data_IF_369565290719
#
_entry.id   IF_369565290719
#
_cell.length_a   1.000
_cell.length_b   1.000
_cell.length_c   1.000
_cell.angle_alpha   90.00
_cell.angle_beta   90.00
_cell.angle_gamma   90.00
#
_symmetry.space_group_name_H-M   'P 1'
#
loop_
_entity.id
_entity.type
_entity.pdbx_description
1 polymer ?
#
# COMPACT_ATOMS: atom_id res chain seq x y z
N UNK A 1 -30.54 -43.58 -21.52
CA UNK A 1 -30.81 -43.02 -22.46
C UNK A 1 -31.44 -41.65 -21.47
N UNK A 2 -30.29 -40.07 -21.63
CA UNK A 2 -31.16 -39.54 -20.43
C UNK A 2 -31.29 -38.34 -21.62
N UNK A 3 -32.36 -37.52 -21.64
CA UNK A 3 -32.70 -36.20 -22.35
C UNK A 3 -31.55 -35.13 -22.01
N UNK A 4 -31.56 -34.77 -22.83
CA UNK A 4 -30.87 -33.39 -22.80
C UNK A 4 -32.15 -32.06 -23.16
N UNK A 5 -32.00 -30.80 -21.84
CA UNK A 5 -32.69 -30.10 -22.40
C UNK A 5 -32.36 -28.88 -23.75
N UNK A 6 -33.32 -28.38 -24.50
CA UNK A 6 -32.96 -27.92 -25.40
C UNK A 6 -33.22 -26.10 -24.70
N UNK A 7 -32.01 -24.96 -24.30
CA UNK A 7 -32.65 -24.02 -24.20
C UNK A 7 -32.35 -23.11 -25.24
N UNK A 8 -33.81 -22.52 -25.84
CA UNK A 8 -33.83 -21.55 -26.43
C UNK A 8 -34.00 -20.26 -25.89
N UNK A 9 -32.40 -19.54 -26.31
CA UNK A 9 -32.41 -17.94 -26.27
C UNK A 9 -33.16 -17.08 -27.06
N UNK A 10 -34.59 -16.13 -27.22
CA UNK A 10 -34.72 -15.25 -27.49
C UNK A 10 -34.23 -13.70 -27.69
N UNK A 11 -33.20 -13.33 -28.22
CA UNK A 11 -32.74 -12.59 -28.88
C UNK A 11 -33.64 -11.54 -28.88
N UNK A 12 -33.74 -10.29 -27.82
CA UNK A 12 -33.87 -8.64 -28.38
C UNK A 12 -33.25 -7.57 -29.16
N UNK A 13 -33.91 -6.73 -29.67
CA UNK A 13 -33.34 -5.75 -30.54
C UNK A 13 -32.54 -5.09 -29.48
N UNK A 14 -31.59 -4.51 -30.12
CA UNK A 14 -30.60 -3.39 -29.52
C UNK A 14 -31.90 -1.89 -30.11
N UNK A 15 -31.70 -0.81 -29.28
CA UNK A 15 -31.93 0.61 -30.11
C UNK A 15 -30.39 1.01 -30.18
N UNK A 16 -30.42 1.64 -31.30
CA UNK A 16 -29.43 2.64 -32.28
C UNK A 16 -29.65 4.25 -31.78
N UNK A 17 -28.31 4.62 -31.12
CA UNK A 17 -27.91 5.85 -30.58
C UNK A 17 -27.81 6.97 -32.14
N UNK A 18 -28.85 7.83 -32.16
CA UNK A 18 -28.77 9.15 -33.53
C UNK A 18 -27.55 10.01 -32.90
N UNK A 19 -26.90 10.28 -34.02
CA UNK A 19 -25.96 11.30 -34.21
C UNK A 19 -26.19 13.02 -34.58
N UNK A 20 -25.78 13.86 -33.66
CA UNK A 20 -25.57 15.20 -34.00
C UNK A 20 -24.93 16.18 -33.01
N UNK A 21 -23.63 16.51 -32.62
CA UNK A 21 -23.10 17.49 -33.20
C UNK A 21 -23.15 18.44 -32.17
N UNK A 22 -22.23 18.78 -31.32
CA UNK A 22 -21.86 20.18 -31.23
C UNK A 22 -20.08 20.35 -30.78
N UNK A 23 -19.77 21.68 -31.01
CA UNK A 23 -18.53 21.56 -30.77
C UNK A 23 -18.36 23.20 -29.93
N UNK A 24 -16.99 22.47 -28.87
CA UNK A 24 -16.87 22.79 -27.57
C UNK A 24 -15.21 23.03 -27.36
N UNK A 25 -14.58 24.08 -28.11
CA UNK A 25 -13.17 23.88 -27.40
C UNK A 25 -13.24 24.95 -25.82
N UNK A 26 -12.31 24.11 -25.03
CA UNK A 26 -11.90 24.72 -23.81
C UNK A 26 -11.30 23.96 -23.18
N UNK A 27 -9.73 24.30 -22.65
CA UNK A 27 -9.00 24.51 -22.04
C UNK A 27 -8.29 23.00 -21.52
N UNK A 28 -7.54 22.27 -21.59
CA UNK A 28 -6.28 21.27 -21.18
C UNK A 28 -5.65 22.03 -20.23
N UNK A 29 -6.22 22.07 -18.84
CA UNK A 29 -4.97 22.17 -17.65
C UNK A 29 -4.23 21.27 -17.70
N UNK A 30 -3.61 21.59 -17.86
CA UNK A 30 -2.27 20.68 -17.26
C UNK A 30 -2.18 20.50 -15.75
N UNK A 31 -2.93 19.85 -15.52
CA UNK A 31 -2.56 19.91 -13.88
C UNK A 31 -1.31 19.23 -13.32
N UNK A 32 -0.22 20.34 -12.41
CA UNK A 32 1.36 20.51 -12.12
C UNK A 32 1.26 19.29 -11.66
N UNK A 33 2.20 18.31 -11.31
CA UNK A 33 2.28 17.36 -10.15
C UNK A 33 2.36 18.38 -9.18
N UNK A 34 1.36 17.57 -8.14
CA UNK A 34 1.39 18.43 -7.10
C UNK A 34 2.66 18.14 -5.70
N UNK A 35 3.90 18.93 -5.62
CA UNK A 35 4.76 18.65 -5.30
C UNK A 35 4.47 17.69 -4.05
N UNK A 36 5.52 17.05 -4.02
CA UNK A 36 5.93 16.13 -2.56
C UNK A 36 5.86 16.98 -1.19
N UNK A 37 4.29 17.38 -0.74
CA UNK A 37 4.73 18.26 0.18
C UNK A 37 5.67 17.50 1.45
N UNK A 38 7.06 18.29 1.06
CA UNK A 38 8.00 18.23 1.82
C UNK A 38 7.67 18.61 3.56
N UNK A 39 6.91 17.58 4.14
CA UNK A 39 6.42 17.83 5.32
C UNK A 39 7.77 18.46 6.27
N UNK A 40 7.42 19.29 6.90
CA UNK A 40 8.48 20.20 7.30
C UNK A 40 8.59 19.09 8.99
N UNK A 41 10.25 19.45 9.47
CA UNK A 41 10.93 18.46 10.22
C UNK A 41 9.61 18.73 11.48
N UNK A 42 9.50 17.41 12.14
CA UNK A 42 8.64 17.70 13.20
C UNK A 42 9.52 17.94 14.44
N UNK A 43 9.46 19.53 15.32
CA UNK A 43 10.32 19.64 15.56
C UNK A 43 10.05 18.98 17.18
N UNK A 44 9.13 18.42 17.24
CA UNK A 44 8.84 17.41 18.97
C UNK A 44 8.81 16.21 18.69
N UNK A 45 9.80 15.62 17.42
CA UNK A 45 10.22 14.21 17.47
C UNK A 45 11.35 13.58 17.95
N UNK A 46 11.51 13.73 19.64
CA UNK A 46 12.78 13.59 19.96
C UNK A 46 12.66 11.76 19.96
N UNK A 47 13.75 11.37 19.03
CA UNK A 47 14.33 9.59 19.09
C UNK A 47 14.31 9.28 20.19
N UNK A 48 13.77 7.50 20.85
CA UNK A 48 14.03 6.71 21.79
C UNK A 48 15.54 6.84 22.19
N UNK A 49 15.48 6.39 23.19
CA UNK A 49 17.10 6.46 23.72
C UNK A 49 17.63 4.99 23.94
N UNK A 50 15.95 4.47 24.06
CA UNK A 50 16.24 2.88 23.77
C UNK A 50 14.82 1.90 23.13
N UNK A 51 15.35 0.53 22.72
CA UNK A 51 14.69 0.23 22.06
C UNK A 51 13.43 0.29 22.25
N UNK A 52 12.47 0.43 21.82
CA UNK A 52 11.17 0.40 22.56
C UNK A 52 10.18 -0.19 21.62
N UNK A 53 10.43 -0.67 20.36
CA UNK A 53 9.08 -1.11 19.07
C UNK A 53 8.88 -2.31 19.85
N UNK A 54 7.59 -2.39 20.64
CA UNK A 54 7.03 -3.51 20.67
C UNK A 54 5.43 -2.40 20.59
N UNK A 55 4.72 -3.32 19.68
CA UNK A 55 3.62 -2.73 19.18
C UNK A 55 2.72 -3.10 17.99
N UNK A 56 1.32 -2.53 18.10
CA UNK A 56 0.67 -2.86 16.89
C UNK A 56 0.27 -1.84 16.19
N UNK A 57 0.01 -1.86 14.52
CA UNK A 57 -0.21 -0.67 14.03
C UNK A 57 -1.31 -1.39 13.00
N UNK A 58 -2.05 -0.47 12.46
CA UNK A 58 -3.23 -0.93 11.46
C UNK A 58 -2.95 -0.14 10.12
N UNK A 59 -2.79 -0.48 8.73
CA UNK A 59 -2.08 -0.03 7.86
C UNK A 59 -3.61 -0.19 6.84
N UNK A 60 -4.57 0.93 6.54
CA UNK A 60 -5.79 1.24 5.99
C UNK A 60 -5.14 1.04 4.50
N UNK A 61 -6.50 0.61 3.96
CA UNK A 61 -5.87 0.60 2.12
C UNK A 61 -6.21 1.35 1.48
N UNK A 62 -7.24 2.51 1.96
CA UNK A 62 -7.45 4.10 1.35
C UNK A 62 -6.68 4.91 1.68
N UNK A 63 -5.70 4.65 2.04
CA UNK A 63 -4.72 5.76 2.64
C UNK A 63 -3.49 5.49 1.91
N UNK A 64 -2.33 6.62 1.66
CA UNK A 64 -0.93 6.49 1.21
C UNK A 64 -0.11 6.08 2.64
N UNK A 65 1.17 6.98 2.37
CA UNK A 65 1.80 6.39 3.27
C UNK A 65 1.06 6.77 5.07
N UNK A 66 1.69 5.78 5.98
CA UNK A 66 1.06 6.28 7.34
C UNK A 66 2.03 6.22 8.31
N UNK A 67 2.38 6.96 9.33
CA UNK A 67 3.00 7.13 9.95
C UNK A 67 2.87 6.49 11.34
N UNK A 68 3.21 5.32 11.39
CA UNK A 68 3.00 4.37 12.81
C UNK A 68 3.18 4.94 14.28
N UNK A 69 2.86 4.57 15.26
CA UNK A 69 3.32 4.82 16.62
C UNK A 69 4.94 3.84 17.08
N UNK A 70 5.11 3.28 16.12
CA UNK A 70 6.44 2.02 16.02
C UNK A 70 7.95 2.86 16.10
N UNK A 71 8.68 3.17 17.02
CA UNK A 71 9.65 3.80 16.73
C UNK A 71 10.94 2.79 16.71
N UNK A 72 12.10 2.94 15.99
CA UNK A 72 13.25 1.87 15.75
C UNK A 72 14.79 2.57 16.08
N UNK A 73 15.44 1.95 16.61
CA UNK A 73 16.75 2.53 17.32
C UNK A 73 17.41 2.14 16.20
N UNK A 74 19.18 2.44 16.54
CA UNK A 74 20.28 2.36 16.08
C UNK A 74 20.64 0.85 15.80
N UNK A 75 21.02 -0.12 15.15
CA UNK A 75 21.19 -1.49 15.78
C UNK A 75 20.16 -2.73 16.36
N UNK A 76 19.04 -2.30 16.16
CA UNK A 76 17.85 -2.28 16.70
C UNK A 76 17.80 -3.88 15.89
N UNK A 77 17.42 -4.90 16.54
CA UNK A 77 16.72 -6.16 15.63
C UNK A 77 15.61 -6.54 16.07
N UNK A 78 14.59 -6.63 14.94
CA UNK A 78 13.24 -6.88 15.09
C UNK A 78 12.26 -7.96 14.13
N UNK A 79 11.24 -8.36 14.51
CA UNK A 79 10.26 -9.26 14.05
C UNK A 79 9.16 -8.23 13.37
N UNK A 80 8.55 -8.01 12.26
CA UNK A 80 7.02 -7.35 11.91
C UNK A 80 6.50 -8.57 11.18
N UNK A 81 4.90 -9.30 12.08
CA UNK A 81 3.96 -9.80 11.27
C UNK A 81 2.94 -9.15 10.79
N UNK A 82 2.76 -8.80 9.95
CA UNK A 82 1.12 -8.56 9.23
C UNK A 82 0.46 -9.54 8.74
N UNK A 83 -0.71 -8.82 9.07
CA UNK A 83 -1.96 -10.20 9.03
C UNK A 83 -2.95 -9.12 8.20
N UNK A 84 -3.80 -9.93 8.23
CA UNK A 84 -4.72 -9.53 7.56
C UNK A 84 -5.02 -9.89 5.77
N UNK A 85 -6.14 -8.87 5.39
CA UNK A 85 -6.30 -8.78 3.58
C UNK A 85 -7.26 -7.59 3.46
N UNK A 86 -6.93 -6.86 2.06
CA UNK A 86 -6.96 -5.72 1.80
C UNK A 86 -8.18 -5.66 0.29
N UNK A 87 -8.31 -5.21 -0.20
CA UNK A 87 -9.14 -5.12 -1.47
C UNK A 87 -8.88 -3.45 -2.66
N UNK A 88 -8.13 -4.09 -3.44
CA UNK A 88 -7.62 -2.95 -4.29
C UNK A 88 -8.75 -2.59 -5.65
N UNK A 89 -9.97 -1.89 -4.75
CA UNK A 89 -10.82 -1.74 -5.47
C UNK A 89 -11.40 -2.33 -6.12
N UNK A 90 -12.17 -2.56 -7.23
CA UNK A 90 -12.86 -3.36 -7.85
C UNK A 90 -11.77 -4.56 -8.92
N UNK A 91 -10.34 -4.49 -8.98
CA UNK A 91 -9.53 -4.73 -9.80
C UNK A 91 -9.26 -6.42 -8.65
N UNK A 92 -8.91 -6.16 -7.38
CA UNK A 92 -8.68 -7.71 -6.34
C UNK A 92 -9.28 -7.66 -4.85
N UNK A 93 -9.78 -9.08 -4.53
CA UNK A 93 -10.11 -8.84 -3.51
C UNK A 93 -9.26 -9.33 -2.87
N UNK A 94 -9.11 -9.80 -1.54
CA UNK A 94 -8.39 -10.28 -0.49
C UNK A 94 -6.65 -10.50 -0.97
N UNK A 95 -6.44 -9.69 -0.79
CA UNK A 95 -4.70 -9.33 -1.08
C UNK A 95 -4.35 -9.53 0.01
N UNK A 96 -3.15 -10.16 0.06
CA UNK A 96 -2.41 -10.64 1.78
C UNK A 96 -1.28 -10.06 1.77
N UNK A 97 -0.83 -9.35 2.28
CA UNK A 97 0.62 -8.65 2.98
C UNK A 97 1.58 -8.78 1.69
N UNK A 98 1.84 -9.71 1.19
CA UNK A 98 2.47 -10.10 0.31
C UNK A 98 2.43 -9.53 -1.35
N UNK A 99 1.28 -8.96 -1.46
CA UNK A 99 0.44 -8.43 -2.76
C UNK A 99 0.55 -9.40 -3.90
N UNK A 100 0.51 -9.19 -4.87
CA UNK A 100 -0.12 -9.70 -6.14
C UNK A 100 1.08 -9.51 -7.29
N UNK A 101 1.94 -10.47 -7.64
CA UNK A 101 2.41 -10.26 -8.48
C UNK A 101 2.23 -10.27 -9.83
N UNK A 102 1.33 -10.34 -10.52
CA UNK A 102 0.76 -10.54 -11.81
C UNK A 102 0.78 -9.19 -12.73
N UNK A 103 1.23 -9.53 -13.85
CA UNK A 103 1.60 -8.87 -14.97
C UNK A 103 0.44 -7.67 -15.26
N UNK A 104 -0.96 -8.33 -15.28
CA UNK A 104 -2.11 -7.48 -15.20
C UNK A 104 -1.95 -6.26 -14.21
N UNK A 105 -1.98 -6.20 -13.18
CA UNK A 105 -1.85 -5.19 -11.95
C UNK A 105 -0.83 -4.80 -12.04
N UNK A 106 0.32 -4.47 -13.03
CA UNK A 106 1.55 -3.37 -12.85
C UNK A 106 1.28 -2.39 -13.07
N UNK A 107 0.21 -1.44 -13.72
CA UNK A 107 -0.03 -0.16 -14.06
C UNK A 107 -0.39 0.29 -12.39
N UNK A 108 -0.96 -0.60 -11.65
CA UNK A 108 -1.36 -0.21 -10.29
C UNK A 108 -0.35 -0.14 -9.31
N UNK A 109 1.01 -0.23 -9.65
CA UNK A 109 1.85 -0.46 -8.32
C UNK A 109 2.09 1.34 -8.83
N UNK A 110 2.71 1.51 -6.97
CA UNK A 110 3.26 3.13 -6.48
C UNK A 110 4.67 2.94 -7.26
N UNK A 111 5.72 1.40 -6.47
CA UNK A 111 6.74 0.95 -7.08
C UNK A 111 6.62 -0.37 -7.80
N UNK A 112 7.46 0.13 -8.99
CA UNK A 112 6.83 -1.26 -9.65
C UNK A 112 7.83 -2.49 -9.46
N UNK A 113 8.94 -2.29 -8.86
CA UNK A 113 9.31 -3.80 -8.07
C UNK A 113 9.04 -4.54 -7.60
N UNK A 114 8.08 -4.02 -6.42
CA UNK A 114 6.71 -4.33 -5.75
C UNK A 114 5.75 -5.50 -6.51
N UNK A 115 5.15 -6.13 -5.25
CA UNK A 115 3.94 -6.55 -5.91
C UNK A 115 2.61 -5.35 -5.93
N UNK A 116 1.63 -5.87 -6.57
CA UNK A 116 0.37 -4.88 -6.33
C UNK A 116 -0.12 -4.98 -5.28
N UNK A 117 -0.50 -4.28 -4.06
CA UNK A 117 -1.13 -4.35 -2.79
C UNK A 117 0.04 -4.88 -1.99
N UNK A 118 1.06 -5.11 -1.85
CA UNK A 118 2.17 -5.43 -1.17
C UNK A 118 2.47 -4.07 0.20
N UNK A 119 2.27 -4.51 1.47
CA UNK A 119 2.86 -4.03 2.32
C UNK A 119 4.22 -3.31 2.33
N UNK A 120 4.13 -2.08 2.27
CA UNK A 120 5.72 -1.82 1.97
C UNK A 120 5.95 -0.92 3.58
N UNK A 121 7.47 -1.10 4.19
CA UNK A 121 7.44 0.34 5.54
C UNK A 121 8.80 0.86 4.82
N UNK A 122 9.26 1.97 5.41
CA UNK A 122 10.08 2.86 5.54
C UNK A 122 10.48 3.47 6.65
N UNK A 123 11.84 3.94 7.55
CA UNK A 123 11.92 4.77 8.50
C UNK A 123 11.39 6.52 7.61
N UNK A 124 11.08 6.91 8.77
CA UNK A 124 10.84 8.53 8.75
C UNK A 124 12.12 8.83 10.04
N UNK A 125 12.73 9.72 9.51
CA UNK A 125 13.73 10.28 10.56
C UNK A 125 13.16 11.68 10.58
N UNK A 126 13.98 11.76 11.74
CA UNK A 126 13.60 13.58 12.53
C UNK A 126 13.44 14.67 11.79
N UNK A 127 14.77 14.31 10.42
CA UNK A 127 14.98 15.15 9.41
C UNK A 127 13.95 15.57 8.93
N UNK A 128 13.15 14.52 8.85
CA UNK A 128 11.92 14.34 7.62
C UNK A 128 12.45 13.57 6.13
N UNK A 129 13.87 13.38 6.43
CA UNK A 129 14.13 11.80 5.65
C UNK A 129 13.33 10.88 5.51
N UNK A 130 13.67 9.98 4.53
CA UNK A 130 13.22 8.29 4.60
C UNK A 130 14.66 7.58 4.46
N UNK A 131 14.48 6.28 4.81
CA UNK A 131 15.17 4.93 4.30
C UNK A 131 14.58 4.44 3.12
N UNK A 132 15.31 3.35 3.02
CA UNK A 132 15.24 3.06 1.54
C UNK A 132 13.91 2.05 1.99
N UNK A 133 12.66 1.96 0.86
CA UNK A 133 11.47 1.49 0.97
C UNK A 133 12.00 -0.38 1.09
N UNK A 134 11.28 -1.20 1.91
CA UNK A 134 11.05 -2.38 1.96
C UNK A 134 9.86 -3.38 2.08
N UNK A 135 10.19 -4.42 1.35
CA UNK A 135 8.54 -4.55 1.68
C UNK A 135 8.34 -5.68 3.11
N UNK A 136 7.43 -5.74 3.62
CA UNK A 136 7.03 -5.99 5.24
C UNK A 136 7.37 -7.85 4.87
N UNK A 137 6.19 -8.38 3.92
CA UNK A 137 6.08 -9.63 3.76
C UNK A 137 6.61 -9.61 2.77
N UNK A 138 7.89 -10.37 1.93
CA UNK A 138 8.71 -11.16 1.19
C UNK A 138 8.44 -12.53 1.29
N UNK A 139 8.39 -13.01 2.37
CA UNK A 139 7.66 -14.30 2.33
C UNK A 139 7.23 -14.89 3.23
N UNK A 140 5.74 -15.12 3.44
CA UNK A 140 4.66 -15.63 4.58
C UNK A 140 4.83 -14.67 5.59
N UNK A 141 4.25 -13.09 5.19
CA UNK A 141 3.27 -12.66 6.08
C UNK A 141 4.34 -11.85 7.15
N UNK A 142 5.34 -12.47 7.37
CA UNK A 142 6.64 -12.03 8.14
C UNK A 142 8.53 -11.56 7.81
N UNK A 143 9.00 -10.60 8.20
CA UNK A 143 10.27 -10.97 8.12
C UNK A 143 11.40 -10.48 9.69
N UNK A 144 12.46 -10.59 9.19
CA UNK A 144 13.51 -10.43 10.43
C UNK A 144 14.23 -9.05 9.87
N UNK A 145 14.15 -7.90 10.40
CA UNK A 145 15.21 -6.58 10.23
C UNK A 145 16.10 -6.49 11.04
N UNK A 146 17.35 -5.59 10.77
CA UNK A 146 18.24 -4.64 11.45
C UNK A 146 17.90 -3.68 11.18
N UNK A 147 18.12 -2.50 11.69
CA UNK A 147 18.16 -1.03 11.58
C UNK A 147 19.72 -1.11 11.16
N UNK A 148 19.79 -0.11 10.33
CA UNK A 148 21.44 0.50 10.14
C UNK A 148 21.89 1.40 11.84
N UNK A 149 23.38 1.65 11.43
CA UNK A 149 23.98 2.01 13.18
C UNK A 149 23.33 3.88 12.94
N UNK A 150 22.89 4.21 11.72
CA UNK A 150 22.50 5.23 11.87
C UNK A 150 21.10 5.44 11.94
N UNK A 151 20.27 4.45 11.53
CA UNK A 151 18.66 4.58 11.44
C UNK A 151 17.92 4.59 12.75
N UNK A 152 17.59 5.91 12.73
CA UNK A 152 16.72 6.11 14.46
C UNK A 152 15.53 7.16 13.44
N UNK A 153 14.44 6.69 13.93
CA UNK A 153 13.07 7.22 13.67
C UNK A 153 11.84 6.61 13.60
N UNK A 154 11.00 6.71 12.57
CA UNK A 154 9.31 5.88 13.33
C UNK A 154 9.03 5.22 12.13
N UNK A 155 8.74 4.17 11.99
CA UNK A 155 7.89 3.36 10.45
C UNK A 155 7.21 3.72 10.39
N UNK A 156 6.96 3.87 8.97
CA UNK A 156 5.91 4.41 7.90
C UNK A 156 5.37 3.46 7.07
N UNK A 157 4.13 3.03 6.93
CA UNK A 157 3.56 1.87 6.13
C UNK A 157 2.76 2.32 4.82
N UNK A 158 3.26 1.68 3.91
CA UNK A 158 2.14 2.11 2.59
C UNK A 158 1.65 0.13 2.31
N UNK A 159 0.41 0.54 0.95
CA UNK A 159 0.05 -0.52 0.58
C UNK A 159 0.80 -0.42 -1.28
N UNK A 160 1.46 -0.72 -1.93
CA UNK A 160 1.82 -0.43 -3.12
C UNK A 160 0.60 -0.56 -4.26
N UNK A 161 -0.05 0.50 -3.95
CA UNK A 161 -0.86 0.92 -5.17
C UNK A 161 -1.30 2.28 -5.41
N UNK A 162 -1.13 2.80 -7.00
CA UNK A 162 -1.10 3.97 -6.83
C UNK A 162 -2.44 4.57 -7.30
N UNK A 163 -3.99 4.20 -6.79
CA UNK A 163 -5.26 4.31 -7.02
C UNK A 163 -5.69 4.11 -5.72
N UNK A 164 -5.30 4.81 -4.62
CA UNK A 164 -5.92 4.03 -2.77
C UNK A 164 -7.55 4.27 -3.08
N UNK A 165 -7.82 4.87 -3.66
CA UNK A 165 -9.25 5.18 -3.89
C UNK A 165 -10.20 4.11 -3.86
N UNK A 166 -10.69 4.22 -2.71
CA UNK A 166 -12.03 2.81 -3.24
C UNK A 166 -11.29 1.35 -3.27
N UNK A 167 -10.15 1.45 -2.50
CA UNK A 167 -9.66 0.27 -1.34
C UNK A 167 -10.75 0.16 -0.32
N UNK A 168 -10.08 -1.24 -0.21
CA UNK A 168 -10.84 -1.74 1.47
C UNK A 168 -10.01 -2.26 2.15
N UNK A 169 -9.89 -2.52 3.36
CA UNK A 169 -10.09 -3.52 4.87
C UNK A 169 -8.25 -2.75 5.33
N UNK A 170 -7.92 -3.91 5.58
CA UNK A 170 -6.32 -3.07 6.40
C UNK A 170 -5.50 -3.99 7.05
N UNK A 171 -4.38 -4.24 7.07
CA UNK A 171 -3.46 -4.73 7.76
C UNK A 171 -3.08 -4.28 8.94
N UNK A 172 -3.25 -5.82 9.37
CA UNK A 172 -2.45 -5.67 10.88
C UNK A 172 -1.22 -5.48 11.14
N UNK A 173 -0.38 -5.25 11.66
CA UNK A 173 0.98 -5.36 11.94
C UNK A 173 1.77 -5.40 12.99
N UNK A 174 1.82 -6.36 13.94
CA UNK A 174 2.61 -6.06 15.14
C UNK A 174 4.36 -6.34 14.65
N UNK A 175 4.86 -5.58 15.97
CA UNK A 175 6.17 -5.63 15.74
C UNK A 175 6.85 -6.16 17.18
N UNK A 176 7.45 -7.27 16.82
CA UNK A 176 8.58 -7.88 18.66
C UNK A 176 10.14 -7.32 18.21
N UNK A 177 10.47 -7.09 19.24
CA UNK A 177 12.08 -7.42 19.58
C UNK A 177 12.72 -8.26 19.38
N UNK A 178 13.53 -8.68 18.86
CA UNK A 178 14.40 -10.14 19.08
C UNK A 178 15.46 -9.35 20.20
N UNK A 179 15.53 -10.09 21.41
CA UNK A 179 16.56 -10.04 22.45
C UNK A 179 17.32 -11.13 21.99
N UNK A 180 18.76 -10.80 21.96
CA UNK A 180 20.11 -11.46 21.44
C UNK A 180 20.39 -12.29 23.16
#
# INVERSE_FOLDING_TARGET
ITPTPVITSTRKPSPTPKKAADVGSSNTSVETPETEETTAPDPNFTPPAKPTAQGVFNVKADKNWQLSNLDVVPNEKFVLLAVGSVNLGEIKKDVSPEGVADKKYQTRRLFPEFPAGALLMRTRYADGKYSKISAVANKKASGIWQNAPDERGRLEFCINDNAPDGNDGEFVVSLAIIEE
#
